data_IF_806890141611
#
_entry.id   IF_806890141611
#
_cell.length_a   1.000
_cell.length_b   1.000
_cell.length_c   1.000
_cell.angle_alpha   90.00
_cell.angle_beta   90.00
_cell.angle_gamma   90.00
#
_symmetry.space_group_name_H-M   'P 1'
#
loop_
_entity.id
_entity.type
_entity.pdbx_description
1 polymer ?
#
# COMPACT_ATOMS: atom_id res chain seq x y z
N UNK A 1 -8.26 -34.56 -29.12
CA UNK A 1 -7.34 -33.37 -29.62
C UNK A 1 -7.76 -31.96 -29.41
N UNK A 2 -9.14 -31.84 -30.34
CA UNK A 2 -9.79 -30.68 -30.72
C UNK A 2 -10.56 -30.28 -29.36
N UNK A 3 -10.92 -31.23 -28.32
CA UNK A 3 -11.89 -30.61 -27.29
C UNK A 3 -11.06 -30.03 -26.09
N UNK A 4 -10.13 -30.58 -26.10
CA UNK A 4 -9.01 -29.83 -24.74
C UNK A 4 -8.46 -28.70 -25.45
N UNK A 5 -8.76 -28.16 -26.61
CA UNK A 5 -7.56 -27.19 -26.97
C UNK A 5 -9.08 -26.11 -26.80
N UNK A 6 -9.93 -26.27 -26.90
CA UNK A 6 -11.46 -25.06 -27.07
C UNK A 6 -11.80 -25.19 -25.47
N UNK A 7 -11.30 -25.89 -24.84
CA UNK A 7 -11.42 -25.90 -23.38
C UNK A 7 -10.51 -25.35 -22.78
N UNK A 8 -9.24 -25.23 -23.07
CA UNK A 8 -7.84 -24.53 -22.57
C UNK A 8 -8.14 -22.84 -23.00
N UNK A 9 -8.66 -23.08 -24.26
CA UNK A 9 -9.17 -20.99 -24.76
C UNK A 9 -10.16 -20.65 -24.22
N UNK A 10 -10.97 -20.93 -23.72
CA UNK A 10 -12.35 -20.63 -22.87
C UNK A 10 -12.05 -20.37 -21.83
N UNK A 11 -11.16 -21.02 -20.83
CA UNK A 11 -10.41 -21.30 -19.85
C UNK A 11 -9.68 -19.84 -19.76
N UNK A 12 -8.61 -19.51 -20.79
CA UNK A 12 -8.28 -18.27 -20.98
C UNK A 12 -9.32 -16.96 -21.12
N UNK A 13 -10.12 -17.26 -21.51
CA UNK A 13 -11.32 -16.27 -22.24
C UNK A 13 -12.05 -16.00 -21.19
N UNK A 14 -12.18 -16.98 -20.18
CA UNK A 14 -12.74 -16.54 -19.07
C UNK A 14 -11.63 -16.16 -18.24
N UNK A 15 -10.51 -16.16 -18.20
CA UNK A 15 -9.74 -15.67 -17.33
C UNK A 15 -9.34 -14.09 -17.42
N UNK A 16 -9.58 -13.89 -18.80
CA UNK A 16 -9.61 -12.41 -19.15
C UNK A 16 -10.30 -11.49 -19.18
N UNK A 17 -11.76 -12.41 -19.39
CA UNK A 17 -12.81 -11.79 -18.97
C UNK A 17 -13.14 -11.27 -17.32
N UNK A 18 -12.80 -12.34 -15.96
CA UNK A 18 -12.69 -12.17 -14.85
C UNK A 18 -11.70 -10.69 -14.51
N UNK A 19 -10.55 -10.94 -15.21
CA UNK A 19 -9.81 -9.59 -14.62
C UNK A 19 -10.48 -8.40 -15.38
N UNK A 20 -10.82 -8.52 -16.58
CA UNK A 20 -11.59 -7.40 -17.12
C UNK A 20 -12.90 -7.10 -15.97
N UNK A 21 -13.55 -7.88 -15.83
CA UNK A 21 -14.67 -7.61 -15.04
C UNK A 21 -14.03 -7.46 -13.26
N UNK A 22 -12.94 -7.47 -12.71
CA UNK A 22 -12.33 -7.06 -11.71
C UNK A 22 -12.26 -6.03 -12.13
N UNK A 23 -11.54 -5.55 -13.08
CA UNK A 23 -10.58 -4.26 -13.20
C UNK A 23 -11.74 -2.77 -13.38
N UNK A 24 -13.06 -3.55 -13.98
CA UNK A 24 -13.98 -2.65 -14.10
C UNK A 24 -14.94 -2.46 -12.94
N UNK A 25 -15.15 -3.46 -12.06
CA UNK A 25 -15.77 -3.29 -10.57
C UNK A 25 -15.02 -2.39 -9.97
N UNK A 26 -13.43 -2.79 -9.54
CA UNK A 26 -12.79 -1.88 -9.10
C UNK A 26 -12.41 -0.20 -9.89
N UNK A 27 -13.03 0.31 -11.20
CA UNK A 27 -13.21 1.52 -11.81
C UNK A 27 -14.09 1.98 -11.07
N UNK A 28 -15.55 1.30 -10.92
CA UNK A 28 -16.57 1.52 -10.63
C UNK A 28 -16.20 2.35 -9.14
N UNK A 29 -15.70 1.62 -8.12
CA UNK A 29 -15.71 1.45 -6.96
C UNK A 29 -14.56 2.75 -6.61
N UNK A 30 -13.60 2.98 -7.51
CA UNK A 30 -12.59 3.79 -7.61
C UNK A 30 -13.43 5.34 -7.72
N UNK A 31 -14.34 5.67 -8.71
CA UNK A 31 -15.23 6.66 -9.28
C UNK A 31 -16.09 7.02 -8.59
N UNK A 32 -16.85 6.10 -7.53
CA UNK A 32 -17.61 6.26 -6.30
C UNK A 32 -16.44 6.85 -5.33
N UNK A 33 -15.39 6.08 -5.14
CA UNK A 33 -14.30 6.72 -3.80
C UNK A 33 -13.93 7.97 -4.52
N UNK A 34 -13.71 8.85 -5.49
CA UNK A 34 -13.09 9.72 -5.76
C UNK A 34 -14.41 10.69 -5.90
N UNK A 35 -15.56 10.73 -6.22
CA UNK A 35 -16.83 11.61 -5.60
C UNK A 35 -17.11 11.81 -3.95
N UNK A 36 -16.70 11.00 -3.43
CA UNK A 36 -16.88 11.24 -1.88
C UNK A 36 -16.33 11.91 -1.88
N UNK A 37 -14.61 11.68 -2.14
CA UNK A 37 -13.44 12.33 -2.03
C UNK A 37 -13.86 13.66 -2.08
N UNK A 38 -14.05 14.37 -3.59
CA UNK A 38 -14.60 14.99 -3.92
C UNK A 38 -15.64 15.91 -3.11
N UNK A 39 -16.71 15.82 -2.90
CA UNK A 39 -17.66 15.89 -1.62
C UNK A 39 -17.16 16.28 -0.37
N UNK A 40 -16.20 15.56 0.14
CA UNK A 40 -15.47 15.57 1.20
C UNK A 40 -14.53 17.05 1.11
N UNK A 41 -13.82 16.67 0.32
CA UNK A 41 -12.90 18.56 -0.26
C UNK A 41 -13.98 19.53 -0.14
N UNK A 42 -15.39 19.52 -0.59
CA UNK A 42 -16.13 20.45 -0.81
C UNK A 42 -16.95 20.67 0.59
N UNK A 43 -17.34 20.17 1.25
CA UNK A 43 -18.18 19.82 2.67
C UNK A 43 -17.43 20.73 4.05
N UNK A 44 -15.80 20.17 4.13
CA UNK A 44 -15.02 20.71 4.87
C UNK A 44 -15.17 20.47 5.94
N UNK A 45 -16.07 19.42 6.65
CA UNK A 45 -16.30 18.86 7.65
C UNK A 45 -15.18 17.74 8.47
N UNK A 46 -15.06 18.69 9.66
CA UNK A 46 -13.79 17.82 10.36
C UNK A 46 -14.00 16.21 11.07
N UNK A 47 -14.79 15.74 10.60
CA UNK A 47 -15.46 14.14 11.07
C UNK A 47 -15.45 13.62 9.91
N UNK A 48 -14.40 13.12 9.06
CA UNK A 48 -13.58 12.51 8.45
C UNK A 48 -13.34 10.84 9.19
N UNK A 49 -14.44 10.23 8.82
CA UNK A 49 -13.74 8.42 9.35
C UNK A 49 -12.71 8.14 9.10
N UNK A 50 -12.09 7.36 9.71
CA UNK A 50 -10.74 6.43 9.53
C UNK A 50 -11.46 5.34 8.47
N UNK A 51 -12.84 4.76 8.38
CA UNK A 51 -13.22 4.04 7.28
C UNK A 51 -13.78 4.65 6.23
N UNK A 52 -13.59 5.89 6.00
CA UNK A 52 -13.95 6.46 4.58
C UNK A 52 -11.96 6.40 3.79
N UNK A 53 -10.98 7.04 5.08
CA UNK A 53 -9.65 6.78 4.20
C UNK A 53 -9.37 5.44 3.87
N UNK A 54 -9.62 4.52 4.42
CA UNK A 54 -9.06 3.39 4.53
C UNK A 54 -9.78 2.62 2.95
N UNK A 55 -11.17 3.03 2.75
CA UNK A 55 -11.98 2.87 1.85
C UNK A 55 -11.12 3.65 0.22
N UNK A 56 -11.14 5.02 -0.03
CA UNK A 56 -10.13 5.63 -0.50
C UNK A 56 -8.82 5.00 -1.15
N UNK A 57 -8.21 4.83 -0.10
CA UNK A 57 -6.87 4.38 -0.24
C UNK A 57 -6.77 2.82 -1.14
N UNK A 58 -7.48 1.90 -0.44
CA UNK A 58 -8.23 0.59 -1.24
C UNK A 58 -8.58 1.01 -2.87
N UNK A 59 -9.53 1.76 -2.76
CA UNK A 59 -10.09 1.84 -4.02
C UNK A 59 -8.39 2.57 -4.75
N UNK A 60 -7.53 2.97 -4.72
CA UNK A 60 -6.36 3.71 -5.06
C UNK A 60 -5.65 2.65 -5.35
N UNK A 61 -5.41 1.81 -4.41
CA UNK A 61 -4.62 0.85 -4.78
C UNK A 61 -5.03 -0.20 -5.83
N UNK A 62 -6.45 -0.79 -5.46
CA UNK A 62 -7.33 -1.88 -6.05
C UNK A 62 -6.90 -1.24 -7.94
N UNK A 63 -7.15 0.14 -7.85
CA UNK A 63 -6.88 0.81 -9.55
C UNK A 63 -5.15 1.02 -10.08
N UNK A 64 -4.29 0.63 -9.12
CA UNK A 64 -2.78 0.88 -8.42
C UNK A 64 -3.03 2.85 -9.67
N UNK A 65 -3.61 3.21 -9.40
CA UNK A 65 -3.19 4.62 -9.31
C UNK A 65 -2.43 5.55 -7.92
N UNK A 66 -1.21 5.71 -8.78
CA UNK A 66 -0.18 6.27 -7.75
C UNK A 66 -0.95 8.25 -7.31
N UNK A 67 -1.18 8.58 -7.93
CA UNK A 67 -1.83 10.25 -8.25
C UNK A 67 -3.13 9.99 -7.21
N UNK A 68 -3.91 9.00 -7.34
CA UNK A 68 -5.31 8.97 -6.15
C UNK A 68 -4.21 8.57 -4.79
N UNK A 69 -3.41 7.58 -4.69
CA UNK A 69 -2.87 7.93 -3.05
C UNK A 69 -2.46 8.53 -2.75
N UNK A 70 -1.73 9.35 -4.12
CA UNK A 70 -1.12 10.84 -2.56
C UNK A 70 -1.53 11.77 -2.67
N UNK A 71 -2.94 12.17 -3.44
CA UNK A 71 -3.80 12.83 -3.30
C UNK A 71 -4.37 12.89 -1.76
N UNK A 72 -4.85 11.50 -1.57
CA UNK A 72 -5.91 11.01 -0.47
C UNK A 72 -5.07 10.81 0.98
N UNK A 73 -3.50 10.59 0.56
CA UNK A 73 -2.41 10.35 1.45
C UNK A 73 -1.81 12.04 1.86
N UNK A 74 -1.82 13.08 1.09
CA UNK A 74 -1.45 14.28 0.99
C UNK A 74 -2.41 14.98 2.64
N UNK A 75 -4.05 14.67 1.38
CA UNK A 75 -5.23 15.34 2.25
C UNK A 75 -5.48 14.53 3.67
N UNK A 76 -5.35 13.44 4.27
CA UNK A 76 -5.42 13.27 5.19
C UNK A 76 -4.42 14.36 6.10
N UNK A 77 -2.92 14.01 5.82
CA UNK A 77 -1.84 14.86 6.27
C UNK A 77 -2.31 16.06 6.75
N UNK A 78 -2.86 16.78 5.77
CA UNK A 78 -2.73 18.35 5.63
C UNK A 78 -4.39 18.69 6.89
N UNK A 79 -5.43 17.39 6.87
CA UNK A 79 -6.52 17.62 7.47
C UNK A 79 -6.50 17.62 8.43
N UNK A 80 -5.30 17.12 9.13
CA UNK A 80 -4.50 16.97 10.43
C UNK A 80 -4.97 15.25 10.84
N UNK A 81 -5.63 14.58 10.00
CA UNK A 81 -5.29 13.21 10.54
C UNK A 81 -4.08 12.44 10.25
N UNK A 82 -4.14 11.67 11.25
CA UNK A 82 -2.58 11.45 11.34
C UNK A 82 -2.57 9.68 11.23
N UNK A 83 -2.25 9.26 9.58
CA UNK A 83 -2.26 8.08 9.28
C UNK A 83 -1.76 7.04 10.22
N UNK A 84 -2.11 5.86 11.08
CA UNK A 84 -1.87 4.86 11.35
C UNK A 84 -0.55 3.89 10.39
N UNK A 85 0.13 3.00 11.35
CA UNK A 85 0.62 2.37 10.65
C UNK A 85 0.39 1.36 9.27
N UNK A 86 -0.98 1.01 9.63
CA UNK A 86 -1.65 0.22 8.50
C UNK A 86 -1.96 0.88 7.66
N UNK A 87 -2.24 1.72 7.41
CA UNK A 87 -2.47 2.79 6.27
C UNK A 87 -0.78 3.24 5.14
N UNK A 88 -0.03 3.75 6.62
CA UNK A 88 1.34 3.81 5.91
C UNK A 88 1.12 2.67 5.42
N UNK A 89 1.94 1.38 5.65
CA UNK A 89 2.15 0.33 5.10
C UNK A 89 1.24 -0.05 3.98
N UNK A 90 0.06 0.17 3.54
CA UNK A 90 -0.79 0.00 2.25
C UNK A 90 -0.57 1.18 1.37
N UNK A 91 0.22 2.21 1.71
CA UNK A 91 0.86 3.24 0.87
C UNK A 91 2.11 3.09 0.69
N UNK A 92 2.98 2.78 1.53
CA UNK A 92 4.26 2.29 1.13
C UNK A 92 4.19 0.77 0.12
N UNK A 93 3.48 -0.26 0.49
CA UNK A 93 3.50 -1.46 -0.39
C UNK A 93 3.08 -0.85 -1.93
N UNK A 94 2.22 -0.02 -1.89
CA UNK A 94 1.65 0.39 -3.32
C UNK A 94 2.68 1.03 -4.34
N UNK A 95 3.42 1.92 -3.53
CA UNK A 95 4.65 2.85 -3.93
C UNK A 95 5.80 1.57 -4.43
N UNK A 96 6.36 1.00 -3.69
CA UNK A 96 6.61 -0.03 -4.23
C UNK A 96 6.58 -0.61 -5.15
N UNK A 97 5.34 -1.78 -5.50
CA UNK A 97 5.02 -2.00 -6.68
C UNK A 97 4.20 -1.28 -7.93
N UNK A 98 4.91 -0.11 -7.56
CA UNK A 98 4.84 0.66 -8.80
C UNK A 98 5.65 1.37 -9.69
N UNK A 99 7.85 1.08 -8.45
CA UNK A 99 8.45 1.34 -8.94
C UNK A 99 8.67 2.74 -8.33
N UNK A 100 7.83 3.27 -7.51
CA UNK A 100 8.04 4.54 -7.07
C UNK A 100 9.22 4.32 -5.72
N UNK A 101 10.38 3.82 -5.99
CA UNK A 101 11.35 3.60 -4.71
C UNK A 101 11.44 4.95 -4.05
N UNK A 102 11.79 5.94 -4.69
CA UNK A 102 12.39 7.13 -4.00
C UNK A 102 11.18 7.62 -3.32
N UNK A 103 9.67 7.84 -3.38
CA UNK A 103 8.79 8.31 -2.89
C UNK A 103 8.27 6.78 -1.67
N UNK A 104 8.77 5.98 -2.12
CA UNK A 104 8.46 4.55 -1.16
C UNK A 104 9.16 5.00 0.44
N UNK A 105 10.99 5.16 -0.09
CA UNK A 105 11.96 5.34 0.52
C UNK A 105 11.76 6.41 1.71
N UNK A 106 11.30 7.68 0.80
CA UNK A 106 10.61 9.09 1.97
C UNK A 106 9.80 8.65 2.98
N UNK A 107 8.80 7.72 1.72
CA UNK A 107 7.33 7.22 3.31
C UNK A 107 7.82 7.04 4.60
N UNK A 108 8.97 5.87 3.85
CA UNK A 108 9.44 4.48 5.06
C UNK A 108 10.04 5.36 6.28
N UNK A 109 11.13 6.26 5.80
CA UNK A 109 11.64 7.27 6.68
C UNK A 109 11.08 7.87 7.76
N UNK A 110 9.47 8.43 7.05
CA UNK A 110 8.68 8.84 8.14
C UNK A 110 7.62 8.46 9.04
N UNK A 111 7.68 6.66 8.90
CA UNK A 111 6.97 6.32 10.00
C UNK A 111 7.63 6.29 11.18
N UNK A 112 6.95 6.07 12.51
CA UNK A 112 7.52 6.94 13.53
C UNK A 112 8.10 5.47 14.54
N UNK A 113 7.13 4.17 13.71
CA UNK A 113 7.64 3.01 14.58
C UNK A 113 7.25 1.84 13.60
N UNK A 114 8.23 1.47 12.98
CA UNK A 114 8.31 0.31 11.81
C UNK A 114 7.62 -1.36 12.25
N UNK A 115 6.91 -1.82 11.49
CA UNK A 115 7.18 -3.24 12.10
C UNK A 115 7.56 -3.77 11.07
N UNK A 116 7.72 -5.64 11.10
CA UNK A 116 8.17 -5.99 10.21
C UNK A 116 7.92 -6.18 8.94
N UNK A 117 6.51 -5.74 8.85
CA UNK A 117 5.86 -5.36 7.67
C UNK A 117 6.15 -4.26 6.77
N UNK A 118 6.49 -3.08 7.43
CA UNK A 118 7.11 -1.88 7.09
C UNK A 118 8.45 -2.40 6.34
N UNK A 119 9.56 -3.08 6.98
CA UNK A 119 11.13 -3.22 7.01
C UNK A 119 10.56 -4.44 5.46
N UNK A 120 10.08 -5.48 5.25
CA UNK A 120 9.73 -6.49 4.26
C UNK A 120 9.28 -6.08 3.31
N UNK A 121 8.56 -4.78 3.29
CA UNK A 121 8.24 -4.06 2.07
C UNK A 121 8.95 -3.26 1.40
N UNK A 122 9.65 -2.68 1.98
CA UNK A 122 11.01 -1.86 1.56
C UNK A 122 11.90 -2.52 1.18
N UNK A 123 12.41 -4.18 1.89
CA UNK A 123 13.71 -4.27 1.71
C UNK A 123 13.34 -4.86 0.25
N UNK A 124 12.03 -5.64 0.14
CA UNK A 124 11.36 -6.25 -1.01
C UNK A 124 11.96 -5.50 -2.35
N UNK A 125 11.10 -4.47 -1.94
CA UNK A 125 11.27 -3.38 -3.00
C UNK A 125 12.48 -3.17 -3.73
N UNK A 126 13.75 -2.79 -3.05
CA UNK A 126 14.82 -2.50 -3.33
C UNK A 126 15.61 -3.49 -4.00
N UNK A 127 15.53 -4.82 -3.56
CA UNK A 127 15.55 -6.26 -4.30
C UNK A 127 15.35 -5.88 -5.94
N UNK A 128 13.67 -6.07 -5.97
CA UNK A 128 13.37 -5.62 -7.00
C UNK A 128 13.84 -4.76 -8.28
N UNK A 129 14.48 -3.84 -7.54
CA UNK A 129 14.89 -2.22 -8.45
C UNK A 129 16.26 -2.78 -8.51
N UNK A 130 17.47 -3.67 -7.54
CA UNK A 130 18.55 -4.75 -7.85
C UNK A 130 19.44 -3.58 -6.47
N UNK A 131 18.61 -2.51 -5.98
CA UNK A 131 19.30 -2.06 -5.16
C UNK A 131 19.87 -3.06 -3.81
N UNK A 132 20.44 -3.82 -3.96
CA UNK A 132 21.20 -5.10 -3.35
C UNK A 132 22.01 -4.27 -1.58
N UNK A 133 22.30 -3.14 -1.88
CA UNK A 133 23.79 -2.71 -1.00
C UNK A 133 22.70 -2.27 0.01
N UNK A 134 21.45 -1.01 -0.27
CA UNK A 134 20.47 -0.66 0.39
C UNK A 134 19.28 -1.91 0.91
N UNK A 135 19.31 -2.87 0.41
CA UNK A 135 18.47 -3.79 0.63
C UNK A 135 19.69 -4.18 2.41
N UNK A 136 20.74 -4.75 1.78
CA UNK A 136 21.10 -5.37 3.40
C UNK A 136 21.74 -4.44 4.57
N UNK A 137 21.65 -3.35 4.39
CA UNK A 137 21.48 -2.26 5.12
C UNK A 137 20.35 -2.26 5.84
N UNK A 138 19.20 -2.04 5.09
CA UNK A 138 17.93 -1.62 6.31
C UNK A 138 17.68 -3.17 6.71
N UNK A 139 18.17 -4.04 6.00
CA UNK A 139 18.13 -5.34 6.58
C UNK A 139 18.84 -5.76 7.95
N UNK A 140 20.28 -5.19 8.02
CA UNK A 140 21.13 -5.21 9.18
C UNK A 140 20.29 -4.38 10.31
N UNK A 141 19.72 -3.12 9.86
CA UNK A 141 19.54 -2.13 11.42
C UNK A 141 18.06 -2.76 11.51
N UNK A 142 17.35 -3.42 10.74
CA UNK A 142 15.65 -4.41 11.06
C UNK A 142 16.36 -5.37 12.21
N UNK A 143 17.55 -6.06 11.82
CA UNK A 143 18.18 -7.40 12.89
C UNK A 143 17.91 -6.77 13.95
N UNK A 144 18.93 -5.56 14.39
CA UNK A 144 19.77 -5.15 15.45
C UNK A 144 18.17 -4.33 16.35
N UNK A 145 17.26 -3.65 15.85
CA UNK A 145 16.25 -3.26 16.51
C UNK A 145 15.32 -4.11 16.94
N UNK A 146 15.13 -5.64 16.26
CA UNK A 146 14.45 -6.77 17.00
C UNK A 146 15.22 -7.43 17.91
N UNK A 147 16.54 -7.45 18.08
CA UNK A 147 17.56 -8.00 18.76
C UNK A 147 17.49 -7.05 19.96
N UNK A 148 17.60 -5.82 20.12
CA UNK A 148 17.79 -4.85 21.33
C UNK A 148 15.98 -4.98 21.85
N UNK A 149 15.01 -4.60 21.28
CA UNK A 149 13.83 -4.70 21.72
C UNK A 149 13.60 -6.17 22.32
N UNK A 150 13.86 -7.37 21.60
CA UNK A 150 14.14 -8.68 22.59
C UNK A 150 14.61 -8.51 23.55
N UNK A 151 16.14 -8.03 23.69
CA UNK A 151 16.80 -8.14 24.38
C UNK A 151 16.54 -6.62 25.95
N UNK A 152 14.92 -6.08 25.68
CA UNK A 152 14.76 -5.14 26.70
C UNK A 152 13.45 -5.49 27.21
N UNK A 153 12.58 -6.51 26.33
CA UNK A 153 11.72 -7.33 27.29
C UNK A 153 12.26 -8.09 27.95
N UNK A 154 12.96 -9.02 27.69
CA UNK A 154 13.86 -9.83 28.96
C UNK A 154 14.32 -8.76 30.21
N UNK A 155 14.54 -7.71 29.80
CA UNK A 155 14.95 -6.70 31.32
C UNK A 155 13.54 -6.14 31.90
N UNK A 156 12.76 -6.50 31.22
CA UNK A 156 11.50 -5.56 31.49
C UNK A 156 10.81 -6.60 32.47
N UNK A 157 10.81 -7.84 32.39
CA UNK A 157 10.63 -9.28 32.93
C UNK A 157 10.86 -9.97 34.13
N UNK A 158 11.59 -8.94 34.72
CA UNK A 158 12.91 -9.71 35.76
C UNK A 158 12.50 -8.45 37.17
#
# INVERSE_FOLDING_TARGET
MVLLWSAWTNKYEDFLACDKTEKLFLCKRYREALELFEILECEGDNDVKCSTYDALVSACIGLKSIRGVKRVFNYMLNSGFEPDLYIRNRVLLMLVKCGMMIDAHRLFVTIPEWNLVSWNIIIGGLVDVGDYVEAIRLFLMMWEEFVDVGSQTFATVI
#
